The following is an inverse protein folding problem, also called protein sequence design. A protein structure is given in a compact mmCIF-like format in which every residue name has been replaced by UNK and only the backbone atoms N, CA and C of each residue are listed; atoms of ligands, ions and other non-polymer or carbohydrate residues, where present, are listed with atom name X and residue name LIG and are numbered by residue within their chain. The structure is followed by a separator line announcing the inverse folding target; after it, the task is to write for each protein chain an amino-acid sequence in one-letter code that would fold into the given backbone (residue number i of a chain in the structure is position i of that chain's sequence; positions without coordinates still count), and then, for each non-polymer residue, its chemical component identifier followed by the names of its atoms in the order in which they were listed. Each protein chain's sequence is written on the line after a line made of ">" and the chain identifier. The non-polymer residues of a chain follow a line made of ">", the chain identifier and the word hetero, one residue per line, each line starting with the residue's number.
data_IF_332295405361
#
_entry.id   IF_332295405361
#
_cell.length_a   1.000
_cell.length_b   1.000
_cell.length_c   1.000
_cell.angle_alpha   90.00
_cell.angle_beta   90.00
_cell.angle_gamma   90.00
#
_symmetry.space_group_name_H-M   'P 1'
#
loop_
_entity.id
_entity.type
_entity.pdbx_description
1 polymer ?
#
# COMPACT_ATOMS: atom_id res chain seq x y z
N UNK A 1 -40.50 9.29 56.24
CA UNK A 1 -39.75 10.23 55.12
C UNK A 1 -38.41 10.61 55.20
N UNK A 2 -37.38 10.71 54.79
CA UNK A 2 -37.36 9.54 53.35
C UNK A 2 -35.72 9.32 53.52
N UNK A 3 -35.14 8.27 52.82
CA UNK A 3 -33.93 7.95 52.16
C UNK A 3 -33.53 8.89 51.17
N UNK A 4 -32.32 9.03 51.05
CA UNK A 4 -31.55 8.81 49.81
C UNK A 4 -30.07 9.46 49.83
N UNK A 5 -28.66 8.74 49.49
CA UNK A 5 -28.59 8.01 48.89
C UNK A 5 -26.74 8.57 48.17
N UNK A 6 -26.12 8.25 48.58
CA UNK A 6 -25.11 8.39 48.03
C UNK A 6 -24.54 8.63 46.45
N UNK A 7 -24.39 9.42 46.12
CA UNK A 7 -24.03 9.42 44.45
C UNK A 7 -22.59 9.42 44.18
N UNK A 8 -22.01 8.44 43.72
CA UNK A 8 -20.28 8.42 43.38
C UNK A 8 -20.60 9.36 41.96
N UNK A 9 -19.23 10.29 41.93
CA UNK A 9 -18.76 10.77 40.16
C UNK A 9 -18.63 9.73 39.79
N UNK A 10 -19.72 9.71 38.22
CA UNK A 10 -19.55 9.22 36.92
C UNK A 10 -18.31 9.62 36.42
N UNK A 11 -17.34 9.09 36.25
CA UNK A 11 -16.00 8.80 35.41
C UNK A 11 -16.17 8.40 34.00
N UNK A 12 -16.59 9.18 33.04
CA UNK A 12 -16.67 9.34 32.06
C UNK A 12 -15.46 8.80 31.17
N UNK A 13 -14.72 7.76 31.06
CA UNK A 13 -13.64 7.47 30.35
C UNK A 13 -13.87 7.42 28.74
N UNK A 14 -13.48 8.56 27.73
CA UNK A 14 -13.45 8.36 26.66
C UNK A 14 -12.22 8.15 26.29
N UNK A 15 -12.26 6.87 25.71
CA UNK A 15 -11.23 5.95 25.12
C UNK A 15 -11.34 6.52 23.45
N UNK A 16 -10.35 7.53 23.48
CA UNK A 16 -10.13 8.07 21.80
C UNK A 16 -9.36 7.07 21.00
N UNK A 17 -9.59 6.43 20.46
CA UNK A 17 -8.98 5.37 19.56
C UNK A 17 -8.16 6.48 18.31
N UNK A 18 -7.02 6.04 18.28
CA UNK A 18 -6.57 6.49 17.34
C UNK A 18 -6.53 5.92 16.46
N UNK A 19 -6.98 7.61 15.18
CA UNK A 19 -7.28 7.51 13.89
C UNK A 19 -5.68 7.73 13.44
N UNK A 20 -5.53 6.26 13.09
CA UNK A 20 -4.02 5.90 12.52
C UNK A 20 -4.32 6.72 11.25
N UNK A 21 -4.33 8.57 10.83
CA UNK A 21 -4.36 7.97 9.38
C UNK A 21 -3.16 8.50 9.20
N UNK A 22 -2.29 7.95 8.31
CA UNK A 22 -1.45 7.72 7.70
C UNK A 22 -1.60 8.51 6.75
N UNK A 23 -0.86 9.32 6.46
CA UNK A 23 -0.63 10.02 5.38
C UNK A 23 0.45 9.83 4.21
N UNK A 24 -0.05 8.51 3.97
CA UNK A 24 1.27 7.93 2.80
C UNK A 24 1.63 9.05 1.98
N UNK A 25 3.47 9.62 1.95
CA UNK A 25 4.11 9.93 0.89
C UNK A 25 3.59 9.81 -0.25
N UNK A 26 2.58 10.50 -1.06
CA UNK A 26 1.82 9.87 -2.46
C UNK A 26 2.83 10.09 -3.39
N UNK A 27 4.70 10.61 -3.53
CA UNK A 27 4.96 11.06 -4.30
C UNK A 27 6.51 9.97 -4.01
N UNK A 28 5.89 8.69 -3.58
CA UNK A 28 7.35 7.83 -3.43
C UNK A 28 6.56 6.68 -3.36
N UNK A 29 7.87 5.61 -4.20
CA UNK A 29 7.38 4.19 -4.64
C UNK A 29 7.22 3.51 -3.58
N UNK A 30 6.48 2.65 -2.46
CA UNK A 30 5.74 1.68 -1.49
C UNK A 30 5.87 0.89 -1.98
N UNK A 31 6.14 -0.44 -0.62
CA UNK A 31 6.50 -1.50 -1.12
C UNK A 31 5.39 -2.30 0.23
N UNK A 32 4.09 -2.79 -0.28
CA UNK A 32 3.57 -3.93 1.21
C UNK A 32 3.79 -5.41 0.53
N UNK A 33 3.98 -6.25 1.69
CA UNK A 33 3.89 -7.18 1.95
C UNK A 33 2.47 -7.74 1.74
N UNK A 34 2.27 -9.29 0.89
CA UNK A 34 0.79 -9.77 0.53
C UNK A 34 0.30 -10.36 1.63
N UNK A 35 -1.00 -10.31 1.63
CA UNK A 35 -1.57 -11.45 3.04
C UNK A 35 -1.38 -13.17 2.00
N UNK A 36 -0.84 -13.62 3.24
CA UNK A 36 -1.27 -15.22 2.92
C UNK A 36 -2.01 -15.52 2.10
N UNK A 37 -1.87 -16.45 0.88
CA UNK A 37 -2.94 -17.27 -0.16
C UNK A 37 -2.92 -16.27 -0.78
N UNK A 38 -2.26 -15.38 -1.07
CA UNK A 38 -2.20 -14.33 -2.08
C UNK A 38 -1.81 -15.01 -3.61
N UNK A 39 -1.65 -15.03 -4.59
CA UNK A 39 -0.87 -15.10 -6.02
C UNK A 39 0.28 -14.17 -6.07
N UNK A 40 0.95 -13.38 -5.57
CA UNK A 40 1.84 -12.59 -5.23
C UNK A 40 2.67 -12.60 -3.98
N UNK A 41 3.60 -12.04 -3.88
CA UNK A 41 4.49 -11.97 -2.58
C UNK A 41 4.55 -10.50 -2.15
N UNK A 42 4.79 -9.45 -3.28
CA UNK A 42 4.24 -7.86 -2.72
C UNK A 42 3.56 -7.60 -3.46
N UNK A 43 3.05 -5.94 -2.85
CA UNK A 43 2.25 -4.95 -3.65
C UNK A 43 3.31 -4.04 -4.00
N UNK A 44 3.12 -3.12 -4.96
CA UNK A 44 4.34 -1.99 -5.11
C UNK A 44 3.40 -1.16 -5.54
N UNK A 45 3.38 0.30 -4.50
CA UNK A 45 2.28 0.94 -5.48
C UNK A 45 3.29 2.08 -5.44
N UNK A 46 3.48 2.22 -6.71
CA UNK A 46 4.25 3.14 -7.69
C UNK A 46 3.67 4.37 -7.37
N UNK A 47 4.80 5.30 -7.45
CA UNK A 47 5.07 6.95 -7.66
C UNK A 47 3.86 7.22 -8.72
N UNK A 48 2.64 8.50 -8.24
CA UNK A 48 2.26 9.25 -8.97
C UNK A 48 2.40 10.19 -9.82
N UNK A 49 3.27 10.72 -9.74
CA UNK A 49 4.40 11.78 -10.57
C UNK A 49 4.59 11.99 -11.64
N UNK A 50 4.81 12.74 -12.29
CA UNK A 50 5.88 12.55 -13.54
C UNK A 50 6.68 13.04 -13.61
N UNK A 51 7.75 12.46 -13.90
CA UNK A 51 9.01 12.76 -14.26
C UNK A 51 9.97 12.83 -15.53
N UNK A 52 11.20 13.19 -15.47
CA UNK A 52 11.60 13.07 -16.53
C UNK A 52 12.24 11.49 -17.09
N UNK A 53 11.45 10.70 -18.15
CA UNK A 53 11.40 9.49 -18.07
C UNK A 53 10.79 8.60 -18.16
N UNK A 54 9.62 8.98 -16.92
CA UNK A 54 8.94 8.67 -16.09
C UNK A 54 7.08 9.09 -16.39
N UNK A 55 6.55 8.59 -16.96
CA UNK A 55 4.56 8.33 -16.90
C UNK A 55 4.00 7.48 -16.21
N UNK A 56 3.26 7.79 -15.02
CA UNK A 56 2.78 6.60 -14.53
C UNK A 56 1.50 5.73 -15.57
N UNK A 57 1.06 6.63 -16.37
CA UNK A 57 -0.41 6.47 -16.99
C UNK A 57 0.18 5.24 -18.27
N UNK A 58 2.02 5.07 -18.40
CA UNK A 58 2.93 4.28 -19.43
C UNK A 58 2.89 3.13 -18.43
N UNK A 59 2.22 1.60 -19.30
CA UNK A 59 2.50 0.74 -18.04
C UNK A 59 4.13 -0.24 -18.11
N UNK A 60 4.88 0.05 -19.22
CA UNK A 60 5.98 0.05 -18.99
C UNK A 60 7.09 0.95 -18.18
N UNK A 61 6.25 1.86 -18.34
CA UNK A 61 7.09 2.83 -16.83
C UNK A 61 6.77 2.28 -15.79
N UNK A 62 5.49 2.17 -15.35
CA UNK A 62 4.98 1.28 -13.93
C UNK A 62 5.97 0.17 -13.32
N UNK A 63 6.09 -0.60 -14.80
CA UNK A 63 6.71 -2.07 -14.81
C UNK A 63 7.86 -1.60 -14.06
N UNK A 64 8.82 -0.87 -14.87
CA UNK A 64 10.20 -0.60 -14.64
C UNK A 64 10.63 0.01 -13.17
N UNK A 65 9.87 1.02 -12.95
CA UNK A 65 9.62 1.70 -11.93
C UNK A 65 9.61 0.52 -10.53
N UNK A 66 8.47 -0.60 -10.59
CA UNK A 66 8.48 -1.30 -9.74
C UNK A 66 9.34 -2.16 -9.29
N UNK A 67 9.56 -2.88 -10.75
CA UNK A 67 11.17 -3.88 -10.61
C UNK A 67 12.63 -3.44 -9.65
N UNK A 68 12.61 -2.04 -10.25
CA UNK A 68 13.54 -1.04 -9.60
C UNK A 68 13.65 -0.71 -8.33
N UNK A 69 12.37 -0.73 -7.64
CA UNK A 69 12.22 -0.69 -6.37
C UNK A 69 12.30 -1.76 -5.33
N UNK A 70 11.72 -2.60 -6.22
CA UNK A 70 11.63 -4.03 -5.56
C UNK A 70 12.87 -5.03 -5.59
N UNK A 71 13.79 -4.65 -6.48
CA UNK A 71 14.87 -5.26 -6.52
C UNK A 71 15.65 -5.58 -5.06
N UNK A 72 16.32 -4.49 -3.92
CA UNK A 72 16.90 -5.00 -3.07
C UNK A 72 16.35 -6.02 -2.09
N UNK A 73 14.74 -6.34 -2.49
CA UNK A 73 14.44 -7.34 -2.04
C UNK A 73 13.81 -8.78 -2.32
N UNK A 74 13.47 -8.32 -3.49
CA UNK A 74 13.15 -9.56 -4.78
C UNK A 74 14.10 -9.30 -5.68
N UNK A 75 15.48 -10.14 -6.05
CA UNK A 75 16.02 -9.77 -6.87
C UNK A 75 15.69 -10.20 -8.57
N UNK A 76 15.36 -11.35 -8.14
CA UNK A 76 14.76 -12.26 -9.15
C UNK A 76 12.97 -12.56 -9.24
N UNK A 77 12.44 -11.75 -9.46
CA UNK A 77 10.65 -11.36 -9.27
C UNK A 77 10.07 -11.21 -10.86
N UNK A 78 8.80 -12.36 -10.86
CA UNK A 78 7.53 -11.99 -11.85
C UNK A 78 7.11 -10.81 -11.62
N UNK A 79 6.31 -9.98 -12.62
CA UNK A 79 4.94 -9.50 -12.33
C UNK A 79 3.86 -10.27 -12.60
N UNK A 80 2.72 -10.62 -11.40
CA UNK A 80 1.74 -11.11 -11.84
C UNK A 80 0.68 -10.48 -12.37
N UNK A 81 0.45 -8.84 -12.22
CA UNK A 81 -0.43 -8.41 -12.35
C UNK A 81 -0.36 -6.96 -12.47
N UNK A 82 -1.25 -5.75 -12.50
CA UNK A 82 -1.27 -4.65 -12.30
C UNK A 82 -2.81 -4.46 -12.01
N UNK A 83 -2.95 -2.95 -10.63
CA UNK A 83 -4.46 -2.36 -10.61
C UNK A 83 -4.24 -0.84 -10.74
N UNK A 84 -5.29 -0.21 -11.43
CA UNK A 84 -5.22 1.24 -11.33
C UNK A 84 -6.56 1.42 -10.44
N UNK A 85 -6.55 2.03 -9.11
CA UNK A 85 -6.90 2.97 -8.50
C UNK A 85 -7.41 4.10 -8.97
N UNK A 86 -9.10 4.41 -9.38
CA UNK A 86 -9.36 6.03 -9.46
C UNK A 86 -9.63 6.41 -8.27
N UNK A 87 -9.30 7.81 -7.41
CA UNK A 87 -9.88 8.20 -6.45
C UNK A 87 -10.72 8.95 -6.61
N UNK A 88 -11.59 9.45 -7.96
CA UNK A 88 -12.24 10.41 -8.43
C UNK A 88 -13.14 9.68 -8.08
N UNK A 89 -14.35 10.84 -7.35
CA UNK A 89 -15.80 10.38 -7.02
C UNK A 89 -16.45 12.10 -7.55
N UNK A 90 -17.29 11.16 -8.85
CA UNK A 90 -18.07 12.30 -9.82
C UNK A 90 -18.13 14.06 -9.37
N UNK A 91 -16.56 14.10 -9.76
CA UNK A 91 -16.54 15.72 -9.12
C UNK A 91 -15.79 16.44 -8.01
N UNK A 92 -16.36 15.69 -7.06
CA UNK A 92 -15.82 16.17 -5.65
C UNK A 92 -14.38 15.77 -5.44
N UNK A 93 -13.87 14.81 -5.85
CA UNK A 93 -12.06 14.46 -5.56
C UNK A 93 -11.79 14.20 -7.14
N UNK A 94 -10.67 15.33 -7.08
CA UNK A 94 -9.40 14.90 -8.24
C UNK A 94 -8.28 14.71 -7.42
N UNK A 95 -8.26 13.13 -6.92
CA UNK A 95 -7.69 12.22 -6.63
C UNK A 95 -7.02 11.58 -7.67
N UNK A 96 -5.65 11.78 -7.56
CA UNK A 96 -4.46 10.82 -8.50
C UNK A 96 -5.20 9.62 -8.11
N UNK A 97 -4.87 8.97 -9.40
CA UNK A 97 -4.88 7.59 -9.58
C UNK A 97 -3.49 6.83 -8.36
N UNK A 98 -4.42 5.75 -7.73
CA UNK A 98 -3.08 4.93 -7.06
C UNK A 98 -2.89 3.92 -8.13
N UNK A 99 -1.33 3.74 -8.42
CA UNK A 99 -1.02 2.34 -9.24
C UNK A 99 -0.11 2.03 -8.60
N UNK A 100 -0.84 0.30 -8.79
CA UNK A 100 -0.49 -1.08 -8.15
C UNK A 100 0.05 -2.23 -9.26
N UNK A 101 0.91 -2.89 -8.39
CA UNK A 101 1.72 -3.43 -9.47
C UNK A 101 1.90 -4.48 -8.31
N UNK A 102 1.13 -6.00 -8.84
CA UNK A 102 1.66 -7.60 -7.94
C UNK A 102 2.98 -8.26 -8.49
N UNK A 103 3.86 -8.48 -7.55
CA UNK A 103 5.13 -8.85 -7.69
C UNK A 103 5.22 -10.33 -7.02
N UNK A 104 5.41 -11.45 -7.42
CA UNK A 104 5.83 -12.51 -6.98
C UNK A 104 7.56 -12.50 -7.31
N UNK A 105 7.99 -13.25 -5.93
CA UNK A 105 9.68 -13.15 -5.99
C UNK A 105 10.21 -15.02 -6.35
N UNK A 106 10.76 -14.87 -7.35
CA UNK A 106 11.33 -16.41 -7.59
C UNK A 106 12.48 -16.89 -7.00
N UNK A 107 12.51 -18.27 -6.57
CA UNK A 107 13.81 -18.91 -5.86
C UNK A 107 14.98 -19.01 -7.03
N UNK A 108 15.86 -18.46 -6.14
CA UNK A 108 17.11 -18.49 -6.60
C UNK A 108 17.19 -19.63 -6.57
N UNK A 109 17.09 -19.90 -8.00
CA UNK A 109 17.84 -21.31 -8.68
C UNK A 109 19.38 -21.54 -7.73
N UNK A 110 20.10 -22.38 -7.04
CA UNK A 110 21.01 -22.95 -6.36
C UNK A 110 21.02 -23.56 -7.76
N UNK A 111 22.18 -23.34 -8.15
CA UNK A 111 23.07 -24.54 -9.20
C UNK A 111 23.36 -25.65 -8.43
N UNK A 112 22.84 -26.29 -8.35
CA UNK A 112 23.05 -28.01 -7.85
C UNK A 112 24.22 -28.22 -8.66
N UNK A 113 25.73 -27.97 -8.05
CA UNK A 113 26.69 -28.37 -8.88
C UNK A 113 26.77 -29.84 -8.80
N UNK A 114 26.65 -30.19 -10.51
CA UNK A 114 27.35 -31.48 -10.65
C UNK A 114 28.11 -32.24 -10.41
#
# INVERSE_FOLDING_TARGET
>A
MALDQVRKPFTVACVALPCSASAQPRDTSTIEVAAPGQLYDYVVHVQNTYDYRYNPEVRQDRILLARRVARPICSKMQIVGESKFKTEIFGLTTGKPDYVVYLKCLPLRSRIPR
#
